data_IF_448492804162
#
_entry.id   IF_448492804162
#
_cell.length_a   1.000
_cell.length_b   1.000
_cell.length_c   1.000
_cell.angle_alpha   90.00
_cell.angle_beta   90.00
_cell.angle_gamma   90.00
#
_symmetry.space_group_name_H-M   'P 1'
#
loop_
_entity.id
_entity.type
_entity.pdbx_description
1 polymer ?
#
# COMPACT_ATOMS: atom_id res chain seq x y z
N UNK A 1 -14.29 -34.23 38.94
CA UNK A 1 -13.75 -33.32 39.35
C UNK A 1 -13.10 -32.27 38.80
N UNK A 2 -12.31 -31.98 37.26
CA UNK A 2 -11.73 -31.11 36.71
C UNK A 2 -11.64 -30.67 35.54
N UNK A 3 -12.31 -29.45 35.21
CA UNK A 3 -12.59 -28.42 33.90
C UNK A 3 -12.53 -27.51 34.67
N UNK A 4 -11.98 -26.30 34.69
CA UNK A 4 -12.64 -25.32 34.09
C UNK A 4 -11.35 -24.16 34.53
N UNK A 5 -11.12 -23.36 33.74
CA UNK A 5 -10.13 -22.27 33.52
C UNK A 5 -8.95 -22.49 32.95
N UNK A 6 -9.00 -22.65 31.17
CA UNK A 6 -8.25 -21.95 30.05
C UNK A 6 -9.05 -20.83 29.42
N UNK A 7 -9.24 -19.86 30.11
CA UNK A 7 -10.40 -18.88 28.65
C UNK A 7 -9.76 -17.43 29.50
N UNK A 8 -8.62 -16.78 29.47
CA UNK A 8 -7.66 -15.94 29.92
C UNK A 8 -6.65 -15.01 29.61
N UNK A 9 -6.43 -15.19 28.56
CA UNK A 9 -5.18 -14.86 27.66
C UNK A 9 -5.08 -14.22 26.23
N UNK A 10 -6.50 -13.77 25.75
CA UNK A 10 -6.65 -13.19 24.90
C UNK A 10 -7.16 -11.59 24.95
N UNK A 11 -7.24 -11.07 25.84
CA UNK A 11 -7.30 -9.77 26.28
C UNK A 11 -6.11 -9.06 26.81
N UNK A 12 -5.43 -8.54 25.97
CA UNK A 12 -4.46 -7.19 25.80
C UNK A 12 -4.25 -6.97 24.34
N UNK A 13 -5.25 -6.01 23.38
CA UNK A 13 -4.67 -5.91 22.50
C UNK A 13 -5.42 -4.31 23.14
N UNK A 14 -4.25 -3.27 23.25
CA UNK A 14 -4.93 -2.19 23.39
C UNK A 14 -5.52 -1.17 22.31
N UNK A 15 -6.84 -1.03 21.97
CA UNK A 15 -7.30 -0.65 20.97
C UNK A 15 -6.67 0.91 21.25
N UNK A 16 -5.40 1.59 20.32
CA UNK A 16 -5.59 2.54 19.75
C UNK A 16 -6.33 2.93 18.43
N UNK A 17 -6.62 4.67 19.06
CA UNK A 17 -7.28 5.38 18.03
C UNK A 17 -6.47 5.36 16.52
N UNK A 18 -6.89 5.65 15.28
CA UNK A 18 -6.35 5.63 14.30
C UNK A 18 -6.88 6.72 13.17
N UNK A 19 -6.38 8.03 12.90
CA UNK A 19 -5.94 8.26 11.40
C UNK A 19 -4.91 7.64 10.98
N UNK A 20 -4.65 7.90 9.80
CA UNK A 20 -3.91 6.81 9.10
C UNK A 20 -2.89 6.18 10.11
N UNK A 21 -3.56 4.56 10.49
CA UNK A 21 -1.97 4.19 11.68
C UNK A 21 -0.90 4.40 11.11
N UNK A 22 -0.14 5.13 12.18
CA UNK A 22 1.47 5.14 12.31
C UNK A 22 1.84 3.36 12.40
N UNK A 23 1.21 2.64 12.11
CA UNK A 23 1.39 0.93 11.71
C UNK A 23 1.34 0.30 10.59
N UNK A 24 1.40 -0.38 10.07
CA UNK A 24 1.58 -1.55 8.93
C UNK A 24 1.70 -3.35 9.72
N UNK A 25 0.87 -3.99 9.28
CA UNK A 25 0.67 -5.75 9.99
C UNK A 25 0.30 -6.10 8.48
N UNK A 26 1.53 -7.36 8.92
CA UNK A 26 1.75 -8.41 7.32
C UNK A 26 1.25 -9.59 8.25
N UNK A 27 0.24 -10.30 8.03
CA UNK A 27 0.45 -11.77 8.19
C UNK A 27 0.46 -12.78 7.14
N UNK A 28 1.58 -13.67 7.38
CA UNK A 28 2.08 -14.48 6.15
C UNK A 28 1.37 -16.40 6.05
N UNK A 29 2.00 -16.67 5.02
CA UNK A 29 0.98 -18.16 5.13
C UNK A 29 1.49 -18.94 6.24
N UNK A 30 2.69 -18.90 6.87
CA UNK A 30 3.12 -19.74 7.84
C UNK A 30 2.56 -19.13 9.13
N UNK A 31 1.55 -17.99 9.39
CA UNK A 31 1.29 -17.86 10.52
C UNK A 31 2.17 -16.82 11.63
N UNK A 32 3.63 -16.73 10.75
CA UNK A 32 4.50 -15.07 11.23
C UNK A 32 3.54 -13.93 11.28
N UNK A 33 3.63 -13.67 12.41
CA UNK A 33 2.69 -11.59 12.32
C UNK A 33 3.86 -10.85 12.32
N UNK A 34 3.79 -9.73 11.34
CA UNK A 34 4.96 -8.91 11.43
C UNK A 34 4.18 -7.25 11.65
N UNK A 35 4.38 -6.60 12.60
CA UNK A 35 4.09 -5.56 13.08
C UNK A 35 5.26 -4.26 12.70
N UNK A 36 5.00 -3.83 12.13
CA UNK A 36 5.93 -2.50 12.00
C UNK A 36 4.95 -0.99 12.60
N UNK A 37 5.58 -0.32 13.47
CA UNK A 37 4.94 0.90 14.40
C UNK A 37 6.49 2.27 14.12
N UNK A 38 5.32 2.93 13.97
CA UNK A 38 5.95 4.18 14.33
C UNK A 38 6.01 4.95 15.70
N UNK A 39 7.37 5.40 16.74
CA UNK A 39 7.57 5.08 17.82
C UNK A 39 7.80 6.66 18.26
N UNK A 40 6.77 7.64 19.02
CA UNK A 40 7.21 8.74 19.61
C UNK A 40 9.10 8.86 20.42
N UNK A 41 10.35 9.25 19.69
CA UNK A 41 11.07 9.24 21.07
C UNK A 41 10.98 9.30 22.35
N UNK A 42 10.92 8.49 23.15
CA UNK A 42 10.93 8.60 24.94
C UNK A 42 12.17 8.56 25.36
N UNK A 43 13.01 9.16 24.33
CA UNK A 43 14.56 9.31 25.09
C UNK A 43 15.64 8.14 24.88
N UNK A 44 15.65 7.07 24.04
CA UNK A 44 15.77 5.91 23.87
C UNK A 44 16.80 5.86 22.42
N UNK A 45 16.31 6.98 21.53
CA UNK A 45 16.95 7.01 20.46
C UNK A 45 17.51 8.64 20.79
N UNK A 46 19.04 8.83 19.58
CA UNK A 46 19.24 10.25 19.97
C UNK A 46 17.98 11.43 19.45
N UNK A 47 18.48 12.81 20.54
CA UNK A 47 17.49 13.35 20.70
C UNK A 47 16.73 14.44 19.03
N UNK A 48 17.96 14.06 18.04
CA UNK A 48 17.27 14.78 16.65
C UNK A 48 16.23 13.45 16.24
N UNK A 49 16.13 12.71 16.57
CA UNK A 49 15.11 11.53 16.23
C UNK A 49 13.57 11.97 16.98
N UNK A 50 12.52 12.20 15.86
CA UNK A 50 11.79 12.76 16.30
C UNK A 50 10.51 11.13 16.87
N UNK A 51 10.50 10.50 15.82
CA UNK A 51 10.02 9.54 15.75
C UNK A 51 10.69 8.43 14.94
N UNK A 52 11.14 6.87 15.55
CA UNK A 52 11.27 5.72 14.92
C UNK A 52 10.73 4.68 14.82
N UNK A 53 11.36 3.92 13.75
CA UNK A 53 10.41 2.29 13.56
C UNK A 53 10.96 1.36 14.29
N UNK A 54 9.65 0.48 14.87
CA UNK A 54 10.23 -0.84 15.89
C UNK A 54 9.39 -2.31 14.70
N UNK A 55 9.70 -2.70 14.20
CA UNK A 55 9.16 -4.25 13.44
C UNK A 55 9.21 -4.92 14.78
N UNK A 56 8.16 -5.50 15.39
CA UNK A 56 8.10 -6.77 16.24
C UNK A 56 7.25 -8.05 15.51
N UNK A 57 8.26 -9.30 15.49
CA UNK A 57 7.64 -10.38 14.82
C UNK A 57 7.38 -11.56 15.55
N UNK A 58 6.14 -11.94 15.94
CA UNK A 58 5.31 -12.74 16.11
C UNK A 58 4.99 -14.21 15.60
N UNK A 59 5.52 -15.00 16.36
CA UNK A 59 5.55 -16.52 16.06
C UNK A 59 4.88 -17.66 17.01
N UNK A 60 3.74 -17.49 17.11
CA UNK A 60 3.05 -18.34 18.12
C UNK A 60 2.75 -17.19 19.52
N UNK A 61 3.45 -17.96 20.53
CA UNK A 61 3.67 -17.30 21.43
C UNK A 61 5.05 -16.65 21.63
N UNK A 62 6.01 -16.61 20.36
CA UNK A 62 7.19 -15.94 20.93
C UNK A 62 7.06 -14.74 20.13
N UNK A 63 8.06 -13.93 20.88
CA UNK A 63 7.84 -12.48 20.21
C UNK A 63 9.28 -11.45 20.27
N UNK A 64 9.36 -11.10 19.19
CA UNK A 64 11.07 -10.81 19.18
C UNK A 64 10.37 -9.25 18.56
N UNK A 65 11.07 -7.90 18.88
CA UNK A 65 11.41 -6.77 18.56
C UNK A 65 12.90 -5.86 17.95
N UNK A 66 12.61 -5.50 16.85
CA UNK A 66 14.06 -4.75 16.39
C UNK A 66 13.45 -3.54 15.71
N UNK A 67 14.84 -2.65 16.02
CA UNK A 67 14.32 -1.16 15.64
C UNK A 67 14.95 -1.28 13.90
N UNK A 68 14.23 -0.04 12.97
CA UNK A 68 14.93 -0.50 11.73
C UNK A 68 16.11 0.72 12.00
N UNK A 69 17.38 0.13 11.74
CA UNK A 69 18.27 1.11 12.16
C UNK A 69 18.68 2.58 11.57
N UNK A 70 18.00 2.92 10.43
CA UNK A 70 17.61 3.68 9.38
C UNK A 70 17.11 4.80 9.56
N UNK A 71 15.70 4.49 10.86
CA UNK A 71 14.94 5.06 11.48
C UNK A 71 15.05 5.90 12.67
N UNK A 72 16.76 5.41 13.30
CA UNK A 72 17.32 6.68 13.73
C UNK A 72 18.30 7.87 13.28
N UNK A 73 17.94 8.35 12.17
CA UNK A 73 18.85 9.35 11.42
C UNK A 73 17.76 10.38 12.22
N UNK A 74 17.62 11.64 11.89
CA UNK A 74 17.36 13.03 12.18
C UNK A 74 15.43 13.22 11.50
N UNK A 75 15.00 13.30 12.35
CA UNK A 75 13.48 13.93 11.68
C UNK A 75 12.48 12.74 11.95
N UNK A 76 11.20 12.89 11.32
CA UNK A 76 10.53 11.61 11.99
C UNK A 76 10.11 10.55 10.88
N UNK A 77 9.82 9.83 11.27
CA UNK A 77 10.22 8.48 10.26
C UNK A 77 8.33 7.99 10.73
N UNK A 78 7.86 7.57 9.76
CA UNK A 78 6.38 7.34 10.07
C UNK A 78 5.21 6.26 8.46
N UNK A 79 4.27 6.31 8.44
CA UNK A 79 3.44 5.48 7.44
C UNK A 79 4.35 4.71 6.70
N UNK A 80 4.24 3.17 7.65
CA UNK A 80 5.74 1.90 6.97
C UNK A 80 4.26 1.15 6.33
N UNK A 81 5.00 0.81 5.33
CA UNK A 81 4.05 -0.72 4.31
C UNK A 81 5.07 -1.53 4.57
N UNK A 82 4.69 -2.58 4.28
CA UNK A 82 5.08 -4.26 4.17
C UNK A 82 4.52 -4.59 3.69
N UNK A 83 5.66 -5.73 2.67
CA UNK A 83 5.56 -6.56 2.24
C UNK A 83 6.25 -8.23 2.63
N UNK A 84 5.97 -9.20 1.88
CA UNK A 84 7.02 -10.43 1.96
C UNK A 84 6.99 -11.50 1.20
N UNK A 85 8.36 -11.48 0.87
CA UNK A 85 8.68 -12.46 -0.08
C UNK A 85 8.50 -13.83 0.62
N UNK A 86 8.22 -15.06 0.15
CA UNK A 86 7.54 -16.29 0.65
C UNK A 86 9.30 -16.80 0.49
N UNK A 87 9.49 -16.74 -0.81
CA UNK A 87 10.14 -17.57 -1.39
C UNK A 87 12.12 -17.10 -0.86
N UNK A 88 12.60 -15.63 -0.96
CA UNK A 88 13.54 -15.16 -0.35
C UNK A 88 13.27 -15.28 1.01
N UNK A 89 12.58 -15.07 2.06
CA UNK A 89 12.21 -15.28 2.66
C UNK A 89 12.56 -13.54 3.13
N UNK A 90 12.29 -12.89 2.88
CA UNK A 90 12.70 -11.49 2.51
C UNK A 90 11.58 -10.64 3.16
N UNK A 91 11.61 -9.75 4.34
CA UNK A 91 10.44 -9.07 4.41
C UNK A 91 11.27 -7.42 4.38
N UNK A 92 10.28 -6.72 3.55
CA UNK A 92 10.71 -5.18 2.61
C UNK A 92 9.76 -4.22 4.05
N UNK A 93 10.70 -3.01 4.31
CA UNK A 93 9.72 -2.05 4.49
C UNK A 93 9.81 -1.02 3.85
N UNK A 94 8.99 -0.09 3.20
CA UNK A 94 8.95 1.14 2.81
C UNK A 94 7.90 2.22 4.04
N UNK A 95 8.84 3.10 3.83
CA UNK A 95 8.39 3.96 4.87
C UNK A 95 8.35 5.74 4.57
N UNK A 96 8.06 6.49 4.83
CA UNK A 96 8.47 8.36 5.19
C UNK A 96 9.62 8.27 6.35
N UNK A 97 10.25 9.23 5.53
CA UNK A 97 11.42 10.30 6.56
C UNK A 97 10.74 11.77 6.46
N UNK A 98 10.28 12.18 7.13
CA UNK A 98 10.91 13.96 6.98
C UNK A 98 11.47 14.61 8.26
N UNK A 99 12.41 14.91 7.02
CA UNK A 99 13.56 15.52 7.80
C UNK A 99 13.30 16.99 7.83
N UNK A 100 12.16 17.20 7.54
CA UNK A 100 11.51 19.12 8.20
C UNK A 100 9.76 18.91 7.68
N UNK A 101 9.02 19.81 8.04
CA UNK A 101 7.53 20.06 7.68
C UNK A 101 7.46 20.10 6.53
N UNK A 102 7.95 20.46 5.15
CA UNK A 102 7.60 20.60 4.00
C UNK A 102 8.36 19.69 3.25
N UNK A 103 8.90 18.62 3.50
CA UNK A 103 9.97 17.33 2.59
C UNK A 103 9.82 16.57 3.15
N UNK A 104 9.38 15.68 2.59
CA UNK A 104 9.26 13.89 3.12
C UNK A 104 10.44 13.06 2.33
N UNK A 105 11.12 12.05 2.14
CA UNK A 105 11.49 10.89 1.66
C UNK A 105 11.34 9.52 2.04
N UNK A 106 11.42 8.93 0.65
CA UNK A 106 10.92 7.74 0.49
C UNK A 106 12.21 6.42 1.18
N UNK A 107 11.61 5.99 1.69
CA UNK A 107 13.06 4.71 2.40
C UNK A 107 12.45 3.25 2.19
N UNK A 108 13.19 2.38 1.54
CA UNK A 108 12.76 0.84 1.64
C UNK A 108 14.32 0.56 2.07
N UNK A 109 14.13 -0.88 2.86
CA UNK A 109 14.70 -1.83 3.94
C UNK A 109 14.65 -2.68 3.73
N UNK A 110 15.33 -3.52 4.09
CA UNK A 110 14.79 -5.46 3.57
C UNK A 110 15.16 -5.61 5.22
N UNK A 111 14.49 -7.10 5.57
CA UNK A 111 14.89 -7.64 6.78
C UNK A 111 15.05 -9.01 6.53
N UNK A 112 16.33 -9.60 6.53
CA UNK A 112 16.69 -11.06 5.57
C UNK A 112 17.24 -11.59 6.94
N UNK A 113 16.61 -12.98 7.44
CA UNK A 113 17.31 -13.95 8.37
C UNK A 113 17.65 -13.07 9.76
N UNK A 114 16.66 -12.23 10.10
CA UNK A 114 16.73 -11.37 11.28
C UNK A 114 17.50 -10.16 11.25
N UNK A 115 18.05 -9.84 10.54
CA UNK A 115 18.81 -8.55 10.37
C UNK A 115 18.72 -7.91 8.91
N UNK A 116 18.44 -6.27 9.66
CA UNK A 116 18.08 -5.05 8.29
C UNK A 116 19.53 -5.17 7.67
N UNK A 117 19.29 -5.08 6.19
CA UNK A 117 19.74 -4.15 5.02
C UNK A 117 20.21 -2.81 5.66
N UNK A 118 20.97 -2.46 5.03
CA UNK A 118 21.19 -0.76 4.80
C UNK A 118 19.69 0.02 3.83
N UNK A 119 19.32 0.85 4.60
CA UNK A 119 18.15 1.51 3.48
C UNK A 119 18.32 2.31 2.43
N UNK A 120 17.75 2.35 1.66
CA UNK A 120 18.04 3.14 0.23
C UNK A 120 17.20 4.28 0.58
N UNK A 121 17.47 5.47 -0.26
CA UNK A 121 16.29 6.69 -0.04
C UNK A 121 16.10 6.03 -2.02
N UNK A 122 15.22 5.85 -2.39
CA UNK A 122 13.87 5.87 -3.43
C UNK A 122 13.97 7.40 -3.95
N UNK A 123 13.76 8.27 -3.06
CA UNK A 123 13.22 9.88 -3.44
C UNK A 123 13.30 11.18 -2.35
N UNK A 124 14.19 11.78 -2.53
CA UNK A 124 14.93 12.85 -1.25
C UNK A 124 14.19 14.10 -1.71
N UNK A 125 13.30 14.39 -3.00
CA UNK A 125 13.31 15.97 -3.62
C UNK A 125 12.58 16.58 -2.58
N UNK A 126 13.34 17.81 -2.20
CA UNK A 126 12.92 19.37 -1.33
C UNK A 126 11.27 19.81 -1.79
N UNK A 127 10.60 20.03 -1.11
CA UNK A 127 9.39 20.25 -1.15
C UNK A 127 8.24 19.26 -1.95
N UNK A 128 8.77 18.28 -1.74
CA UNK A 128 7.78 17.03 -2.36
C UNK A 128 7.29 16.12 -0.96
N UNK A 129 5.85 16.02 -0.73
CA UNK A 129 5.09 15.64 0.60
C UNK A 129 4.54 14.22 -0.19
N UNK A 130 4.72 13.00 0.85
CA UNK A 130 4.43 11.95 0.16
C UNK A 130 3.74 11.69 0.86
N UNK A 131 2.48 10.48 1.16
CA UNK A 131 0.89 10.06 1.47
C UNK A 131 1.11 8.43 0.73
N UNK A 132 0.30 7.68 1.67
CA UNK A 132 -0.80 6.75 1.09
C UNK A 132 0.42 5.76 0.69
N UNK A 133 1.45 5.14 1.38
CA UNK A 133 2.33 4.38 0.65
C UNK A 133 2.11 3.34 0.84
N UNK A 134 1.97 2.50 -0.53
CA UNK A 134 1.78 0.62 -0.41
C UNK A 134 2.96 0.23 -1.45
N UNK A 135 3.04 -1.29 -1.28
CA UNK A 135 4.32 -2.00 -1.63
C UNK A 135 3.46 -3.29 -1.59
N UNK A 136 4.38 -3.88 -2.88
CA UNK A 136 3.97 -5.34 -3.49
C UNK A 136 5.38 -5.57 -4.20
N UNK A 137 4.88 -7.06 -4.52
CA UNK A 137 6.22 -7.98 -4.69
C UNK A 137 6.10 -9.03 -5.99
N UNK A 138 6.40 -9.01 -7.34
CA UNK A 138 6.32 -9.84 -8.06
C UNK A 138 8.14 -10.74 -8.05
N UNK A 139 7.95 -11.58 -8.81
CA UNK A 139 8.91 -12.72 -8.69
C UNK A 139 9.58 -12.97 -10.60
N UNK A 140 8.61 -12.65 -11.63
CA UNK A 140 8.89 -12.59 -12.41
C UNK A 140 9.12 -11.31 -13.74
N UNK A 141 9.95 -11.46 -14.35
CA UNK A 141 10.47 -10.47 -15.65
C UNK A 141 10.33 -10.84 -16.81
N UNK A 142 9.59 -10.45 -17.81
CA UNK A 142 9.35 -10.49 -19.12
C UNK A 142 10.80 -10.62 -19.97
N UNK A 143 11.43 -11.39 -20.06
CA UNK A 143 12.78 -11.09 -20.87
C UNK A 143 12.66 -11.26 -22.52
N UNK A 144 13.39 -10.38 -23.41
CA UNK A 144 13.36 -10.49 -24.89
C UNK A 144 14.13 -11.72 -25.28
N UNK A 145 13.61 -13.14 -25.65
CA UNK A 145 14.65 -13.65 -26.28
C UNK A 145 15.53 -13.64 -27.53
N UNK A 146 16.53 -14.54 -28.15
CA UNK A 146 17.04 -13.84 -29.12
C UNK A 146 16.15 -14.05 -30.59
N UNK A 147 14.42 -15.19 -30.24
CA UNK A 147 14.24 -15.28 -31.48
C UNK A 147 12.78 -14.09 -31.77
N UNK A 148 12.69 -12.75 -30.80
CA UNK A 148 12.19 -11.73 -30.69
C UNK A 148 10.92 -11.98 -29.69
N UNK A 149 10.88 -13.40 -28.71
CA UNK A 149 9.69 -13.52 -27.89
C UNK A 149 9.84 -13.25 -27.22
N UNK A 150 9.09 -13.01 -25.54
CA UNK A 150 9.57 -12.87 -24.33
C UNK A 150 9.17 -13.98 -24.14
N UNK A 151 9.79 -14.35 -22.50
CA UNK A 151 9.74 -15.42 -21.95
C UNK A 151 10.16 -15.10 -20.51
N UNK A 152 9.48 -14.97 -19.56
CA UNK A 152 9.31 -15.28 -18.34
C UNK A 152 10.70 -15.63 -17.64
N UNK A 153 11.72 -14.87 -16.80
CA UNK A 153 12.75 -15.40 -15.72
C UNK A 153 12.33 -14.81 -14.75
N UNK A 154 12.61 -15.88 -13.41
CA UNK A 154 12.52 -15.15 -12.36
C UNK A 154 13.38 -14.00 -12.25
N UNK A 155 13.26 -13.20 -10.95
CA UNK A 155 13.51 -12.06 -10.89
C UNK A 155 12.46 -11.36 -9.69
N UNK A 156 13.64 -10.71 -8.46
CA UNK A 156 12.41 -10.72 -6.72
C UNK A 156 12.39 -9.33 -7.59
N UNK A 157 10.85 -8.47 -7.83
CA UNK A 157 10.91 -7.22 -8.09
C UNK A 157 9.63 -6.40 -6.56
N UNK A 158 10.44 -5.35 -6.34
CA UNK A 158 9.22 -4.83 -5.19
C UNK A 158 8.96 -3.94 -6.28
N UNK A 159 7.63 -3.05 -5.76
CA UNK A 159 6.68 -2.35 -6.59
C UNK A 159 5.98 -1.58 -5.20
N UNK A 160 6.31 0.16 -5.31
CA UNK A 160 6.12 0.74 -4.06
C UNK A 160 5.05 1.82 -5.20
N UNK A 161 4.08 2.33 -4.89
CA UNK A 161 2.93 3.44 -4.92
C UNK A 161 2.72 4.10 -4.08
N UNK A 162 2.97 5.80 -4.12
CA UNK A 162 2.16 6.57 -3.34
C UNK A 162 1.22 7.58 -4.14
N UNK A 163 0.78 8.95 -3.24
CA UNK A 163 0.17 10.30 -3.48
C UNK A 163 1.45 11.45 -3.27
N UNK A 164 1.68 11.63 -4.35
CA UNK A 164 3.15 12.99 -3.98
C UNK A 164 2.12 14.70 -3.98
N UNK A 165 2.66 15.33 -3.20
CA UNK A 165 2.18 16.74 -3.54
C UNK A 165 3.17 17.49 -3.69
N UNK A 166 3.54 18.34 -4.83
CA UNK A 166 4.66 19.48 -4.84
C UNK A 166 3.98 20.86 -5.26
N UNK A 167 4.54 21.36 -5.57
CA UNK A 167 4.32 22.70 -5.61
C UNK A 167 3.93 23.33 -7.31
N UNK A 168 3.82 21.93 -8.27
CA UNK A 168 3.13 21.60 -9.64
C UNK A 168 2.21 21.25 -9.50
N UNK A 169 1.87 20.65 -8.38
CA UNK A 169 0.63 19.68 -8.51
C UNK A 169 0.60 18.66 -7.79
N UNK A 170 -0.63 17.49 -7.42
CA UNK A 170 -0.89 16.19 -6.86
C UNK A 170 -0.72 14.75 -8.20
N UNK A 171 0.00 14.17 -7.88
CA UNK A 171 -0.39 12.91 -8.61
C UNK A 171 0.34 11.98 -7.82
N UNK A 172 -0.03 10.83 -8.48
CA UNK A 172 0.01 9.19 -7.94
C UNK A 172 1.31 8.73 -8.97
N UNK A 173 2.38 8.41 -7.91
CA UNK A 173 3.85 8.00 -8.21
C UNK A 173 3.74 6.52 -7.75
N UNK A 174 4.73 5.65 -8.84
CA UNK A 174 5.20 4.38 -8.65
C UNK A 174 6.70 4.39 -9.16
N UNK A 175 7.08 3.41 -8.13
CA UNK A 175 8.27 2.67 -8.72
C UNK A 175 8.64 1.19 -8.25
N UNK A 176 9.62 0.75 -9.51
CA UNK A 176 9.95 -0.43 -9.68
C UNK A 176 11.37 -0.90 -9.35
N UNK A 177 11.50 -1.86 -8.41
CA UNK A 177 12.85 -2.31 -7.65
C UNK A 177 13.24 -3.59 -7.98
N UNK A 178 14.47 -3.51 -8.48
CA UNK A 178 15.05 -5.11 -8.95
C UNK A 178 15.51 -5.33 -7.21
N UNK A 179 15.27 -6.69 -6.71
CA UNK A 179 16.04 -6.55 -5.79
C UNK A 179 16.80 -8.00 -5.97
N UNK A 180 17.91 -8.34 -5.33
CA UNK A 180 19.50 -9.26 -5.52
C UNK A 180 19.93 -9.64 -3.92
N UNK A 181 19.46 -10.36 -3.59
CA UNK A 181 20.31 -11.28 -2.14
C UNK A 181 19.68 -9.91 -0.54
N UNK A 182 18.79 -9.82 -1.09
CA UNK A 182 18.03 -8.31 -0.45
C UNK A 182 18.56 -6.86 -0.19
N UNK A 183 19.18 -7.17 -1.43
CA UNK A 183 19.49 -5.55 -1.84
C UNK A 183 18.96 -5.22 -3.07
N UNK A 184 18.61 -3.56 -2.71
CA UNK A 184 18.17 -3.35 -4.22
C UNK A 184 19.26 -2.79 -4.92
N UNK A 185 19.22 -3.63 -6.65
CA UNK A 185 20.37 -2.91 -7.44
C UNK A 185 19.86 -2.30 -8.27
N UNK A 186 18.84 -1.79 -8.64
CA UNK A 186 18.36 -0.81 -9.34
C UNK A 186 16.97 -0.70 -9.26
N UNK A 187 16.44 0.76 -9.80
CA UNK A 187 15.32 1.23 -9.48
C UNK A 187 14.87 2.26 -10.54
N UNK A 188 13.68 2.22 -10.71
CA UNK A 188 13.09 3.59 -11.95
C UNK A 188 11.38 3.69 -11.42
N UNK A 189 11.50 5.37 -11.35
CA UNK A 189 10.24 6.28 -11.15
C UNK A 189 10.04 6.38 -12.18
N UNK A 190 8.18 6.49 -12.17
CA UNK A 190 7.38 6.96 -13.15
C UNK A 190 6.37 7.83 -12.15
N UNK A 191 5.72 8.51 -13.02
CA UNK A 191 4.27 9.14 -13.02
C UNK A 191 3.11 7.66 -13.36
N UNK A 192 1.99 7.86 -12.68
CA UNK A 192 1.11 6.64 -12.80
C UNK A 192 0.29 6.99 -14.00
N UNK A 193 0.12 8.33 -14.48
CA UNK A 193 -0.47 8.87 -15.33
C UNK A 193 0.33 8.42 -16.76
N UNK A 194 1.34 8.31 -16.93
CA UNK A 194 2.11 7.89 -17.63
C UNK A 194 1.97 6.83 -18.65
N UNK A 195 1.24 5.65 -17.77
CA UNK A 195 0.43 4.35 -17.88
C UNK A 195 -0.91 4.21 -18.63
N UNK A 196 -1.49 5.85 -18.35
CA UNK A 196 -2.80 5.80 -18.84
C UNK A 196 -2.76 6.61 -20.32
N UNK A 197 -3.97 6.42 -20.67
CA UNK A 197 -4.53 7.16 -22.03
C UNK A 197 -4.41 8.09 -21.56
N UNK A 198 -4.14 9.70 -22.44
CA UNK A 198 -4.86 11.18 -21.97
C UNK A 198 -6.32 10.44 -22.29
N UNK A 199 -6.70 10.22 -21.30
CA UNK A 199 -8.53 10.65 -21.30
C UNK A 199 -8.98 12.46 -21.29
N UNK A 200 -9.25 12.74 -22.61
CA UNK A 200 -9.94 14.23 -22.04
C UNK A 200 -11.36 14.25 -21.34
N UNK A 201 -11.61 13.27 -21.00
CA UNK A 201 -13.08 12.62 -20.39
C UNK A 201 -12.92 13.48 -18.99
N UNK A 202 -13.22 14.55 -18.36
CA UNK A 202 -13.28 15.10 -16.91
C UNK A 202 -14.75 14.88 -16.57
N UNK A 203 -15.02 14.04 -15.53
CA UNK A 203 -16.39 13.10 -14.81
C UNK A 203 -16.54 14.56 -13.62
N UNK A 204 -18.18 14.87 -14.32
CA UNK A 204 -18.46 15.61 -13.41
C UNK A 204 -18.76 15.37 -12.08
N UNK A 205 -18.54 16.18 -10.89
CA UNK A 205 -18.24 15.90 -9.35
C UNK A 205 -19.04 17.27 -8.81
N UNK A 206 -19.88 16.64 -7.86
CA UNK A 206 -20.55 17.84 -7.04
C UNK A 206 -19.93 18.61 -6.21
N UNK A 207 -20.42 20.01 -6.51
CA UNK A 207 -19.32 21.12 -5.75
C UNK A 207 -18.71 21.22 -4.42
N UNK A 208 -18.98 20.10 -3.94
CA UNK A 208 -18.75 19.84 -2.29
C UNK A 208 -17.80 18.12 -2.48
N UNK A 209 -17.53 17.65 -3.27
CA UNK A 209 -16.72 16.53 -3.65
C UNK A 209 -15.55 16.84 -2.66
N UNK A 210 -15.29 15.75 -1.94
CA UNK A 210 -14.01 15.60 -1.19
C UNK A 210 -13.18 14.82 -2.13
N UNK A 211 -12.20 15.32 -2.61
CA UNK A 211 -10.86 14.93 -4.04
C UNK A 211 -10.26 13.91 -2.92
N UNK A 212 -10.29 13.97 -1.76
CA UNK A 212 -9.15 12.75 -0.42
C UNK A 212 -9.35 11.13 -1.02
N UNK A 213 -10.53 10.50 -1.51
CA UNK A 213 -11.30 9.56 -1.69
C UNK A 213 -10.05 9.16 -3.02
N UNK A 214 -9.72 9.80 -4.11
CA UNK A 214 -8.79 9.95 -4.95
C UNK A 214 -7.09 9.98 -4.85
N UNK A 215 -6.75 10.22 -3.42
CA UNK A 215 -5.02 10.30 -3.44
C UNK A 215 -4.57 9.09 -2.31
N UNK A 216 -5.51 7.87 -2.61
CA UNK A 216 -5.17 6.55 -2.12
C UNK A 216 -4.84 5.70 -3.31
N UNK A 217 -3.57 5.68 -3.98
CA UNK A 217 -3.15 4.50 -4.60
C UNK A 217 -3.17 3.32 -3.99
N UNK A 218 -3.37 1.89 -4.52
CA UNK A 218 -3.48 0.69 -4.17
C UNK A 218 -2.98 -0.32 -5.29
N UNK A 219 -1.87 -1.15 -4.42
CA UNK A 219 -1.69 -1.89 -5.37
C UNK A 219 -2.74 -3.19 -5.11
N UNK A 220 -3.49 -3.91 -6.12
CA UNK A 220 -4.39 -4.78 -6.02
C UNK A 220 -3.78 -6.45 -6.48
N UNK A 221 -4.72 -7.43 -6.02
CA UNK A 221 -4.01 -8.47 -5.48
C UNK A 221 -2.93 -9.00 -6.39
N UNK A 222 -1.75 -9.46 -6.50
CA UNK A 222 -0.84 -9.93 -6.97
C UNK A 222 -1.00 -11.11 -7.28
N UNK A 223 -1.57 -11.80 -8.02
CA UNK A 223 -2.16 -13.14 -8.19
C UNK A 223 -1.35 -13.83 -9.22
N UNK A 224 -0.95 -12.62 -10.49
CA UNK A 224 -0.03 -12.62 -11.77
C UNK A 224 1.48 -12.91 -10.85
N UNK A 225 2.49 -13.56 -10.99
CA UNK A 225 3.98 -13.51 -10.54
C UNK A 225 5.08 -12.43 -11.17
N UNK A 226 4.35 -11.84 -12.48
CA UNK A 226 5.01 -11.35 -13.59
C UNK A 226 3.99 -9.93 -13.40
N UNK A 227 3.17 -9.80 -12.51
CA UNK A 227 2.74 -7.93 -13.00
C UNK A 227 2.09 -7.64 -11.57
N UNK A 228 1.38 -6.16 -12.02
CA UNK A 228 0.47 -6.05 -10.37
C UNK A 228 -0.08 -5.08 -11.42
N UNK A 229 -1.60 -5.00 -10.90
CA UNK A 229 -2.19 -4.15 -10.32
C UNK A 229 -2.39 -2.83 -9.78
N UNK A 230 -2.91 -1.63 -10.63
CA UNK A 230 -2.38 -0.83 -9.65
C UNK A 230 -3.80 0.31 -9.77
N UNK A 231 -4.53 0.68 -9.21
CA UNK A 231 -5.44 1.62 -8.80
C UNK A 231 -4.97 2.62 -8.54
N UNK A 232 -5.36 3.73 -8.97
CA UNK A 232 -4.98 5.20 -8.58
C UNK A 232 -6.04 6.28 -8.50
N UNK A 233 -6.13 7.62 -8.53
CA UNK A 233 -6.88 8.70 -8.52
C UNK A 233 -6.45 9.59 -9.97
N UNK A 234 -7.07 10.54 -10.29
CA UNK A 234 -6.63 11.40 -11.32
C UNK A 234 -7.74 12.84 -10.43
N UNK A 235 -6.67 14.10 -10.32
CA UNK A 235 -7.68 14.64 -9.63
C UNK A 235 -7.96 15.90 -11.05
N UNK A 236 -7.39 15.44 -12.54
CA UNK A 236 -7.41 16.57 -13.94
C UNK A 236 -8.76 15.75 -14.10
N UNK A 237 -8.84 14.27 -13.76
CA UNK A 237 -10.09 14.03 -14.81
C UNK A 237 -11.36 13.64 -13.57
N UNK A 238 -11.14 13.80 -11.77
CA UNK A 238 -11.86 13.41 -11.22
C UNK A 238 -12.49 11.58 -11.81
N UNK A 239 -11.51 11.07 -11.58
CA UNK A 239 -11.42 9.46 -12.22
C UNK A 239 -10.50 8.52 -11.31
N UNK A 240 -10.84 7.27 -11.64
CA UNK A 240 -9.66 6.61 -11.32
C UNK A 240 -9.31 5.43 -12.31
N UNK A 241 -7.71 5.18 -11.99
CA UNK A 241 -7.17 4.26 -13.27
C UNK A 241 -7.07 3.07 -12.69
N UNK A 242 -7.29 1.85 -12.92
CA UNK A 242 -6.82 0.52 -13.21
C UNK A 242 -5.53 0.55 -14.57
N UNK A 243 -4.52 -0.12 -13.81
CA UNK A 243 -3.15 -0.63 -14.85
C UNK A 243 -2.84 -1.40 -14.52
N UNK A 244 -2.45 -2.53 -15.45
CA UNK A 244 -1.63 -3.70 -15.12
C UNK A 244 -0.35 -3.20 -15.60
N UNK A 245 0.83 -3.44 -14.52
CA UNK A 245 2.44 -3.13 -15.02
C UNK A 245 2.98 -4.71 -15.17
N UNK A 246 3.40 -4.27 -16.47
CA UNK A 246 4.02 -5.96 -16.53
C UNK A 246 5.77 -5.20 -16.24
N UNK A 247 6.50 -5.81 -15.94
CA UNK A 247 8.31 -5.41 -15.98
C UNK A 247 8.86 -6.51 -16.92
N UNK A 248 9.25 -5.92 -17.53
CA UNK A 248 10.56 -6.43 -18.58
C UNK A 248 12.28 -6.45 -17.90
N UNK A 249 12.79 -6.99 -18.65
CA UNK A 249 14.29 -7.08 -18.18
C UNK A 249 14.76 -6.00 -17.92
N UNK A 250 16.36 -6.43 -17.09
CA UNK A 250 16.84 -5.50 -16.36
C UNK A 250 15.88 -4.43 -15.46
N UNK A 251 14.68 -5.14 -15.21
CA UNK A 251 14.07 -3.68 -13.93
C UNK A 251 13.30 -2.65 -14.52
N UNK A 252 13.18 -2.94 -16.07
CA UNK A 252 12.62 -2.15 -16.65
C UNK A 252 11.18 -2.05 -16.92
N UNK A 253 10.03 -1.05 -16.86
CA UNK A 253 9.25 -1.11 -16.92
C UNK A 253 8.53 -1.11 -18.95
N UNK A 254 8.36 -1.66 -19.47
CA UNK A 254 7.21 -1.40 -20.75
C UNK A 254 6.06 -0.89 -20.71
N UNK A 255 5.91 0.42 -20.87
CA UNK A 255 5.14 0.83 -21.42
C UNK A 255 4.58 1.10 -22.76
N UNK A 256 3.73 0.18 -23.13
CA UNK A 256 3.13 -0.08 -24.68
C UNK A 256 2.80 1.10 -25.39
N UNK A 257 3.15 1.64 -26.70
CA UNK A 257 2.77 2.39 -27.24
C UNK A 257 1.57 2.00 -28.04
N UNK A 258 0.89 2.69 -27.63
CA UNK A 258 -0.34 2.85 -28.41
C UNK A 258 -1.90 1.34 -28.19
N UNK A 259 -1.23 0.10 -26.94
CA UNK A 259 -1.86 -0.66 -26.71
C UNK A 259 -2.35 0.21 -25.22
N UNK A 260 -3.55 0.36 -25.30
CA UNK A 260 -4.23 0.24 -23.64
C UNK A 260 -3.90 -0.02 -22.44
N UNK A 261 -2.66 -0.34 -22.00
CA UNK A 261 -2.24 -0.95 -20.53
C UNK A 261 -3.27 -0.58 -19.70
N UNK A 262 -4.19 0.20 -19.77
CA UNK A 262 -4.98 1.11 -18.67
C UNK A 262 -6.86 -0.32 -18.56
N UNK A 263 -6.46 -1.05 -17.84
CA UNK A 263 -8.01 -1.34 -17.28
C UNK A 263 -8.68 -0.10 -17.42
N UNK A 264 -9.83 -0.54 -16.55
CA UNK A 264 -11.03 0.53 -17.09
C UNK A 264 -10.85 1.70 -16.10
N UNK A 265 -11.03 2.77 -17.38
CA UNK A 265 -11.12 4.04 -16.49
C UNK A 265 -12.41 4.37 -16.21
N UNK A 266 -12.59 5.16 -15.08
CA UNK A 266 -14.12 5.34 -14.51
C UNK A 266 -14.25 6.50 -13.83
N UNK A 267 -15.27 7.51 -14.00
CA UNK A 267 -15.18 8.21 -13.52
C UNK A 267 -15.42 8.33 -11.48
N UNK A 268 -14.86 8.76 -10.40
CA UNK A 268 -14.98 9.02 -9.19
C UNK A 268 -16.58 9.10 -8.88
N UNK A 269 -17.31 8.79 -7.74
CA UNK A 269 -18.42 9.44 -7.29
C UNK A 269 -18.86 10.27 -7.27
N UNK A 270 -19.40 10.62 -8.04
CA UNK A 270 -20.46 12.31 -8.52
C UNK A 270 -20.74 12.25 -6.89
N UNK A 271 -21.08 12.44 -6.10
CA UNK A 271 -21.68 12.85 -4.90
C UNK A 271 -20.38 12.01 -3.68
N UNK A 272 -19.35 12.61 -2.89
CA UNK A 272 -18.59 11.85 -2.11
C UNK A 272 -18.59 13.53 -1.50
N UNK A 273 -18.98 13.76 -0.11
CA UNK A 273 -18.64 14.67 1.03
C UNK A 273 -18.46 13.47 2.02
N UNK A 274 -18.03 12.35 2.34
CA UNK A 274 -17.79 11.85 3.41
C UNK A 274 -16.19 12.67 3.81
N UNK A 275 -16.81 12.65 5.02
CA UNK A 275 -15.04 13.25 5.77
C UNK A 275 -14.28 12.00 6.16
N UNK A 276 -13.93 10.90 5.30
CA UNK A 276 -12.51 10.30 5.69
C UNK A 276 -11.57 10.49 5.92
N UNK A 277 -11.03 10.13 6.98
CA UNK A 277 -9.77 10.39 7.51
C UNK A 277 -9.06 8.84 7.72
N UNK A 278 -7.64 9.22 6.95
CA UNK A 278 -6.55 8.42 7.40
C UNK A 278 -6.73 7.54 5.69
N UNK A 279 -6.65 6.42 5.99
CA UNK A 279 -5.84 4.88 5.07
C UNK A 279 -7.50 4.57 4.17
N UNK A 280 -7.54 4.88 3.50
CA UNK A 280 -8.64 4.37 2.05
C UNK A 280 -8.01 3.59 1.85
N UNK A 281 -8.83 1.96 1.58
CA UNK A 281 -8.10 0.52 1.11
C UNK A 281 -9.25 0.11 0.02
N UNK A 282 -8.75 -0.42 -0.40
CA UNK A 282 -9.64 -1.22 -1.73
C UNK A 282 -9.22 -2.72 -2.05
N UNK A 283 -10.64 -3.26 -1.78
CA UNK A 283 -11.10 -4.75 -2.36
C UNK A 283 -11.51 -4.80 -3.65
N UNK A 284 -10.61 -5.76 -4.50
CA UNK A 284 -11.02 -5.93 -5.97
C UNK A 284 -12.02 -7.04 -5.50
N UNK A 285 -13.09 -7.52 -6.52
CA UNK A 285 -13.53 -8.94 -6.88
C UNK A 285 -13.86 -9.58 -8.11
N UNK A 286 -13.74 -10.76 -8.49
CA UNK A 286 -13.64 -11.13 -10.18
C UNK A 286 -12.04 -10.90 -10.78
N UNK A 287 -12.28 -11.98 -11.42
CA UNK A 287 -10.48 -11.72 -12.31
C UNK A 287 -10.30 -10.94 -13.29
N UNK A 288 -11.94 -10.23 -13.26
CA UNK A 288 -12.47 -9.13 -14.50
C UNK A 288 -12.24 -7.62 -13.58
N UNK A 289 -11.85 -8.17 -12.71
CA UNK A 289 -11.50 -6.38 -11.91
C UNK A 289 -13.12 -5.22 -11.98
N UNK A 290 -14.33 -5.89 -12.47
CA UNK A 290 -15.51 -5.14 -13.14
C UNK A 290 -15.92 -4.52 -11.64
N UNK A 291 -15.82 -5.48 -10.64
CA UNK A 291 -16.59 -4.62 -9.19
C UNK A 291 -15.05 -4.15 -8.20
N UNK A 292 -15.22 -2.54 -7.31
CA UNK A 292 -14.32 -2.22 -6.60
C UNK A 292 -14.86 -1.90 -5.30
N UNK A 293 -14.41 -2.01 -4.53
CA UNK A 293 -15.05 -1.39 -3.20
C UNK A 293 -13.43 -0.84 -2.19
N UNK A 294 -14.29 0.78 -2.06
CA UNK A 294 -13.24 1.50 -1.76
C UNK A 294 -13.89 1.65 -0.14
N UNK A 295 -12.85 1.19 1.05
CA UNK A 295 -13.15 1.42 2.48
C UNK A 295 -12.54 2.70 3.15
N UNK A 296 -13.01 3.02 4.10
CA UNK A 296 -12.39 3.83 5.32
C UNK A 296 -12.50 3.11 6.72
N UNK A 297 -11.56 2.56 7.77
CA UNK A 297 -12.20 1.74 8.56
C UNK A 297 -11.36 2.57 9.88
N UNK A 298 -12.78 2.76 11.03
CA UNK A 298 -12.06 3.97 12.41
C UNK A 298 -12.59 2.77 13.35
N UNK A 299 -12.42 2.81 14.61
CA UNK A 299 -12.73 1.92 15.49
C UNK A 299 -14.41 1.81 15.94
N UNK A 300 -14.90 2.67 15.33
CA UNK A 300 -16.36 2.54 15.78
C UNK A 300 -17.19 1.99 14.19
N UNK A 301 -16.79 2.50 13.40
CA UNK A 301 -17.50 1.98 11.55
C UNK A 301 -15.96 1.33 10.92
N UNK A 302 -16.95 0.72 10.01
CA UNK A 302 -16.43 0.73 8.57
C UNK A 302 -17.48 1.58 7.37
N UNK A 303 -17.08 2.52 6.67
CA UNK A 303 -17.83 3.20 5.62
C UNK A 303 -17.12 2.43 4.44
N UNK A 304 -17.64 2.27 3.89
CA UNK A 304 -17.45 1.63 2.28
C UNK A 304 -18.55 2.22 1.01
N UNK A 305 -18.05 1.82 -0.19
CA UNK A 305 -18.23 2.52 -1.59
C UNK A 305 -18.73 1.19 -2.69
N UNK A 306 -19.29 1.17 -3.09
CA UNK A 306 -18.97 -0.28 -4.34
C UNK A 306 -18.96 0.67 -5.71
N UNK A 307 -18.36 0.30 -6.43
CA UNK A 307 -18.48 0.36 -7.85
C UNK A 307 -18.96 -0.69 -8.48
N UNK A 308 -19.78 -1.21 -9.27
CA UNK A 308 -20.76 -2.17 -9.91
C UNK A 308 -21.14 -2.00 -11.04
N UNK A 309 -21.37 -2.47 -12.04
CA UNK A 309 -22.02 -2.41 -12.88
C UNK A 309 -21.58 -1.08 -14.22
N UNK A 310 -21.12 -0.31 -14.03
CA UNK A 310 -20.28 1.25 -14.58
C UNK A 310 -21.07 2.26 -13.42
N UNK A 311 -21.59 2.09 -12.09
CA UNK A 311 -21.89 2.89 -11.06
C UNK A 311 -21.13 2.82 -9.82
N UNK A 312 -21.29 3.64 -9.44
CA UNK A 312 -21.36 4.14 -7.95
C UNK A 312 -21.97 3.81 -6.89
N UNK A 313 -22.33 3.33 -5.77
CA UNK A 313 -23.24 3.26 -4.91
C UNK A 313 -23.16 4.22 -3.89
N UNK A 314 -24.20 4.85 -3.41
CA UNK A 314 -23.79 5.70 -2.16
C UNK A 314 -23.06 5.22 -0.86
N UNK A 315 -22.52 6.27 -0.21
CA UNK A 315 -21.51 5.71 1.35
C UNK A 315 -22.47 4.90 1.93
N UNK A 316 -21.76 3.94 2.15
CA UNK A 316 -22.71 3.04 3.25
C UNK A 316 -21.58 2.65 4.54
N UNK A 317 -22.23 2.54 5.65
CA UNK A 317 -21.22 2.54 6.86
C UNK A 317 -22.31 1.56 7.74
N UNK A 318 -21.07 0.58 8.21
CA UNK A 318 -20.94 -0.51 9.36
C UNK A 318 -20.36 -0.32 10.77
N UNK A 319 -21.62 0.00 11.40
CA UNK A 319 -20.89 0.31 13.07
C UNK A 319 -20.22 -0.96 13.60
N UNK A 320 -19.28 -0.58 14.29
CA UNK A 320 -18.29 -1.76 14.75
C UNK A 320 -18.05 -1.56 16.43
N UNK A 321 -18.04 -2.88 16.81
CA UNK A 321 -17.96 -2.69 18.31
C UNK A 321 -17.82 -4.67 18.94
N UNK A 322 -18.42 -4.78 19.96
CA UNK A 322 -18.33 -5.91 20.60
C UNK A 322 -18.57 -6.93 19.82
N UNK A 323 -19.94 -7.17 19.02
CA UNK A 323 -20.51 -8.40 18.42
C UNK A 323 -20.14 -8.20 16.88
N UNK A 324 -20.06 -7.09 16.54
CA UNK A 324 -18.74 -7.00 15.03
C UNK A 324 -17.70 -5.93 14.89
N UNK A 325 -16.44 -6.69 15.58
CA UNK A 325 -15.53 -6.06 15.19
C UNK A 325 -14.70 -5.41 13.77
N UNK A 326 -13.81 -4.28 13.42
CA UNK A 326 -13.34 -4.16 12.53
C UNK A 326 -13.39 -4.79 11.26
N UNK A 327 -12.54 -5.92 11.50
CA UNK A 327 -11.64 -7.17 11.22
C UNK A 327 -12.94 -8.23 10.61
N UNK A 328 -14.06 -8.05 11.33
CA UNK A 328 -15.48 -8.74 11.29
C UNK A 328 -16.31 -8.23 9.93
N UNK A 329 -16.57 -6.93 10.07
CA UNK A 329 -16.71 -6.39 8.90
C UNK A 329 -16.20 -5.97 7.26
N UNK A 330 -14.62 -5.86 7.58
CA UNK A 330 -14.01 -5.69 6.28
C UNK A 330 -14.11 -7.32 5.89
N UNK A 331 -14.11 -8.22 6.81
CA UNK A 331 -14.38 -9.47 5.96
C UNK A 331 -15.76 -9.98 5.37
N UNK A 332 -16.44 -9.60 5.83
CA UNK A 332 -17.83 -9.23 5.29
C UNK A 332 -18.23 -8.44 4.12
N UNK A 333 -17.37 -7.43 4.12
CA UNK A 333 -17.39 -6.20 3.06
C UNK A 333 -16.94 -7.32 1.66
N UNK A 334 -15.34 -8.20 1.79
CA UNK A 334 -14.86 -8.62 0.95
C UNK A 334 -16.02 -9.93 0.61
N UNK A 335 -16.36 -10.58 1.34
CA UNK A 335 -17.26 -11.64 1.06
C UNK A 335 -18.15 -11.22 0.43
N UNK A 336 -18.93 -10.22 0.48
CA UNK A 336 -20.16 -9.12 -0.07
C UNK A 336 -19.54 -9.15 -1.37
N UNK A 337 -18.43 -8.74 -1.91
CA UNK A 337 -17.57 -8.29 -3.13
C UNK A 337 -17.54 -9.96 -4.00
N UNK A 338 -17.01 -11.11 -3.21
CA UNK A 338 -16.88 -12.16 -3.78
C UNK A 338 -18.26 -12.84 -3.69
N UNK A 339 -19.31 -12.42 -3.66
CA UNK A 339 -20.51 -13.36 -3.77
C UNK A 339 -21.17 -13.26 -5.08
N UNK A 340 -20.69 -14.00 -6.08
CA UNK A 340 -21.59 -14.44 -6.80
C UNK A 340 -21.33 -15.73 -7.66
#
# INVERSE_FOLDING_TARGET
MKRLLILFVLLLVPAALFAQADRDVLLIPDGTLYTIDSEANDGTAPAQVNHFLRLTVQRGTDTQSSIVPESLTEGLHYRPALAYDTESKTLFAFWLRMPNAMSSELLLAAYVNGKWQKAISIDSKQFHLRYNLRIGITRRVATLQKDGTYSDVPALLVHAVWWEETGAGEEARYALMSVESGNVTSFELHDLAEFTSPGDTVFAVDANFNDQILKHPAILDASAPDSVDVLFGDLRTNAFNRVTIHPIADGRIHIPIGAHPGGPHFGAPASFSAGWSGRVSTITSGRDGTKLILYNATPNKVSYLLYADGAWSPVKSLAVGDKLTTDGAVAAITRMANAQ
#
